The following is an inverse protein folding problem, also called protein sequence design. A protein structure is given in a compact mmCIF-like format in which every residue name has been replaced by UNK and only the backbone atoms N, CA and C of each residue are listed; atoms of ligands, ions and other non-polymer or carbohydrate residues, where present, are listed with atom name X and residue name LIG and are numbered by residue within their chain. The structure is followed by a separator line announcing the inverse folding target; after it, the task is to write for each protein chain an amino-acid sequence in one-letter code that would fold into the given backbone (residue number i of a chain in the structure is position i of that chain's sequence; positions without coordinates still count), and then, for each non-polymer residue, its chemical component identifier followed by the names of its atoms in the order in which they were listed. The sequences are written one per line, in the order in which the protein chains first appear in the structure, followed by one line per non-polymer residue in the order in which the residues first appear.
data_IF_332237086205
#
_entry.id   IF_332237086205
#
_cell.length_a   1.000
_cell.length_b   1.000
_cell.length_c   1.000
_cell.angle_alpha   90.00
_cell.angle_beta   90.00
_cell.angle_gamma   90.00
#
_symmetry.space_group_name_H-M   'P 1'
#
loop_
_entity.id
_entity.type
_entity.pdbx_description
1 polymer ?
#
# COMPACT_ATOMS: atom_id res chain seq x y z
N UNK A 1 11.68 -6.11 -4.66
CA UNK A 1 11.94 -4.56 -5.01
C UNK A 1 10.79 -4.16 -4.28
N UNK A 2 11.18 -3.18 -3.08
CA UNK A 2 10.83 -2.42 -2.19
C UNK A 2 10.03 -0.96 -2.23
N UNK A 3 8.86 -0.78 -2.42
CA UNK A 3 8.25 0.27 -3.36
C UNK A 3 7.68 1.46 -2.34
N UNK A 4 8.29 2.49 -1.92
CA UNK A 4 7.32 3.29 -0.62
C UNK A 4 7.22 4.88 -1.53
N UNK A 5 6.99 5.80 -0.89
CA UNK A 5 6.83 7.80 -1.18
C UNK A 5 7.06 8.07 0.28
N UNK A 6 8.07 8.90 -0.17
CA UNK A 6 9.07 9.99 0.50
C UNK A 6 8.67 11.31 0.20
N UNK A 7 8.73 12.52 0.99
CA UNK A 7 8.49 13.79 0.89
C UNK A 7 10.03 14.56 1.08
N UNK A 8 10.66 15.46 0.18
CA UNK A 8 11.40 16.44 0.68
C UNK A 8 10.59 17.77 0.92
N UNK A 9 11.03 18.22 2.16
CA UNK A 9 10.22 19.49 2.65
C UNK A 9 11.32 20.07 2.48
N UNK A 10 10.65 21.92 2.25
CA UNK A 10 11.59 22.88 2.33
C UNK A 10 10.88 24.09 2.62
N UNK A 11 12.06 25.02 3.22
CA UNK A 11 11.50 26.48 3.84
C UNK A 11 12.15 27.40 2.76
N UNK A 12 11.13 28.17 1.85
CA UNK A 12 11.91 29.22 0.71
C UNK A 12 10.75 30.02 1.31
N UNK A 13 11.19 31.02 0.39
CA UNK A 13 10.75 33.04 0.34
C UNK A 13 9.44 32.47 -0.48
N UNK A 14 9.29 32.09 -1.37
CA UNK A 14 8.38 31.44 -2.54
C UNK A 14 8.44 30.19 -2.86
N UNK A 15 6.78 29.94 -2.12
CA UNK A 15 6.66 28.27 -2.35
C UNK A 15 6.26 28.07 -2.97
N UNK A 16 5.54 28.59 -4.57
CA UNK A 16 4.91 28.22 -5.28
C UNK A 16 5.86 27.64 -6.60
N UNK A 17 7.34 28.31 -6.33
CA UNK A 17 8.10 27.73 -7.82
C UNK A 17 9.09 26.29 -6.91
N UNK A 18 7.92 25.82 -6.05
CA UNK A 18 8.50 24.42 -6.05
C UNK A 18 6.82 23.59 -5.91
N UNK A 19 6.28 24.19 -5.23
CA UNK A 19 4.75 23.01 -5.20
C UNK A 19 4.82 22.55 -3.62
N UNK A 20 3.73 22.10 -3.52
CA UNK A 20 2.93 21.31 -1.91
C UNK A 20 2.83 19.92 -1.97
N UNK A 21 3.80 19.31 -0.73
CA UNK A 21 3.36 18.15 -0.37
C UNK A 21 2.29 17.79 0.22
N UNK A 22 2.23 18.48 1.25
CA UNK A 22 1.42 18.33 2.11
C UNK A 22 0.32 19.52 2.56
N UNK A 23 -1.05 19.44 3.03
CA UNK A 23 -1.88 20.04 4.23
C UNK A 23 -1.63 19.33 5.55
N UNK A 24 -1.35 20.25 6.46
CA UNK A 24 -1.12 19.81 7.84
C UNK A 24 -1.64 20.94 8.82
N UNK A 25 -2.36 20.02 9.81
CA UNK A 25 -2.84 20.78 11.17
C UNK A 25 -2.35 21.87 11.95
N UNK A 26 -2.25 23.25 12.04
CA UNK A 26 -0.89 23.85 12.65
C UNK A 26 -2.11 24.56 14.10
N UNK A 27 -2.93 23.90 14.73
CA UNK A 27 -3.58 24.12 15.68
C UNK A 27 -5.05 25.25 15.34
N UNK A 28 -5.44 25.52 16.42
CA UNK A 28 -6.52 26.30 16.61
C UNK A 28 -6.36 28.15 16.38
N UNK A 29 -7.06 28.69 15.63
CA UNK A 29 -7.20 30.06 15.64
C UNK A 29 -7.98 30.62 17.15
N UNK A 30 -7.50 31.85 17.49
CA UNK A 30 -8.47 32.16 18.30
C UNK A 30 -10.14 31.97 18.45
N UNK A 31 -10.72 31.44 17.38
CA UNK A 31 -12.47 31.47 17.23
C UNK A 31 -12.76 30.03 16.94
N UNK A 32 -11.46 29.21 17.54
CA UNK A 32 -11.43 27.86 17.48
C UNK A 32 -11.11 26.54 16.33
N UNK A 33 -11.21 27.51 15.49
CA UNK A 33 -11.05 26.95 13.74
C UNK A 33 -9.70 26.15 13.66
N UNK A 34 -9.66 24.94 12.82
CA UNK A 34 -8.58 24.27 12.75
C UNK A 34 -7.71 25.32 11.69
N UNK A 35 -6.49 25.55 12.10
CA UNK A 35 -5.60 25.93 10.82
C UNK A 35 -4.98 25.10 10.50
N UNK A 36 -4.74 25.40 8.67
CA UNK A 36 -3.81 24.69 7.91
C UNK A 36 -3.01 25.19 7.61
N UNK A 37 -1.85 24.93 7.35
CA UNK A 37 -0.72 25.17 6.36
C UNK A 37 -0.11 24.46 5.37
N UNK A 38 0.00 24.63 4.66
CA UNK A 38 0.58 23.87 3.05
C UNK A 38 2.07 24.04 3.25
N UNK A 39 2.22 22.42 3.36
CA UNK A 39 4.33 22.28 3.71
C UNK A 39 4.48 22.48 2.21
N UNK A 40 5.57 23.46 1.74
CA UNK A 40 6.76 23.25 0.79
C UNK A 40 7.25 22.17 0.65
N UNK A 41 7.32 21.20 -0.76
CA UNK A 41 8.55 20.04 -0.93
C UNK A 41 8.25 19.38 -2.15
N UNK A 42 8.38 18.44 -2.31
CA UNK A 42 8.84 17.70 -3.59
C UNK A 42 8.46 15.96 -2.74
N UNK A 43 7.47 15.53 -3.78
CA UNK A 43 7.35 13.92 -3.33
C UNK A 43 8.24 13.46 -4.24
N UNK A 44 8.40 11.74 -3.80
CA UNK A 44 9.42 10.72 -4.21
C UNK A 44 9.03 9.54 -4.47
N UNK A 45 8.48 8.43 -5.17
CA UNK A 45 8.18 7.43 -5.40
C UNK A 45 9.04 6.96 -5.67
N UNK A 46 9.80 5.50 -4.77
CA UNK A 46 10.85 4.98 -5.23
C UNK A 46 10.86 3.51 -5.14
N UNK A 47 11.76 2.50 -6.17
CA UNK A 47 11.79 1.07 -6.24
C UNK A 47 12.99 0.99 -5.64
N UNK A 48 13.03 0.49 -4.56
CA UNK A 48 14.38 0.08 -3.49
C UNK A 48 14.99 -1.26 -4.56
N UNK A 49 16.13 -1.90 -5.19
CA UNK A 49 16.33 -3.31 -5.59
C UNK A 49 17.16 -3.25 -4.20
N UNK A 50 16.80 -5.09 -3.82
CA UNK A 50 17.33 -5.37 -2.40
C UNK A 50 17.60 -7.31 -3.00
N UNK A 51 18.36 -7.45 -2.21
CA UNK A 51 18.51 -9.44 -3.00
C UNK A 51 17.62 -9.93 -1.44
N UNK A 52 17.22 -11.28 -1.48
CA UNK A 52 16.80 -11.79 -0.72
C UNK A 52 17.48 -12.20 0.59
N UNK A 53 18.79 -12.08 0.63
CA UNK A 53 19.79 -11.46 1.88
C UNK A 53 19.91 -10.45 2.51
N UNK A 54 18.76 -9.52 2.21
CA UNK A 54 19.01 -8.02 2.53
C UNK A 54 20.20 -6.73 1.96
N UNK A 55 20.65 -7.47 0.74
CA UNK A 55 21.68 -6.64 0.12
C UNK A 55 21.36 -5.52 -0.56
N UNK A 56 21.28 -3.79 -0.64
CA UNK A 56 20.92 -3.47 -1.37
C UNK A 56 21.70 -3.25 -2.61
N UNK A 57 21.02 -3.27 -3.50
CA UNK A 57 21.15 -3.31 -5.02
C UNK A 57 20.92 -1.65 -5.85
N UNK A 58 20.17 -0.76 -5.38
CA UNK A 58 20.36 0.44 -5.49
C UNK A 58 18.78 1.05 -6.11
N UNK A 59 18.47 2.30 -6.43
CA UNK A 59 17.43 1.90 -6.77
C UNK A 59 16.61 2.18 -8.24
N UNK A 60 16.00 1.30 -8.74
CA UNK A 60 15.43 0.55 -10.09
C UNK A 60 14.49 1.70 -10.82
N UNK A 61 13.47 2.82 -10.17
CA UNK A 61 13.17 3.17 -10.42
C UNK A 61 12.53 4.54 -9.31
N UNK A 62 12.56 5.63 -9.81
CA UNK A 62 12.43 6.87 -9.12
C UNK A 62 11.09 8.08 -9.81
N UNK A 63 10.31 8.32 -9.34
CA UNK A 63 9.15 9.37 -9.80
C UNK A 63 9.16 10.29 -8.61
N UNK A 64 9.63 11.77 -9.51
CA UNK A 64 9.44 13.13 -8.49
C UNK A 64 8.30 13.87 -9.26
N UNK A 65 7.64 14.09 -7.79
CA UNK A 65 6.25 15.65 -8.36
C UNK A 65 6.10 16.06 -7.48
N UNK A 66 5.68 17.51 -7.50
CA UNK A 66 4.96 18.40 -6.45
C UNK A 66 3.67 18.50 -7.06
N UNK A 67 2.42 19.46 -6.23
CA UNK A 67 1.36 19.91 -6.60
C UNK A 67 1.35 21.48 -6.08
N UNK A 68 0.21 21.77 -7.66
CA UNK A 68 0.23 23.30 -7.61
C UNK A 68 -0.62 23.98 -6.32
N UNK A 69 -1.45 23.26 -6.09
CA UNK A 69 -2.27 23.25 -4.43
C UNK A 69 -2.97 21.80 -4.55
N UNK A 70 -3.03 21.70 -3.74
CA UNK A 70 -3.60 20.75 -2.18
C UNK A 70 -5.17 20.61 -2.75
N UNK A 71 -5.31 19.36 -3.31
CA UNK A 71 -7.26 18.86 -3.43
C UNK A 71 -7.46 18.07 -2.43
N UNK A 72 -8.23 18.79 -1.02
CA UNK A 72 -8.43 17.85 -0.60
C UNK A 72 -9.41 16.71 -0.73
N UNK A 73 -8.64 15.72 -1.22
CA UNK A 73 -9.61 14.51 -1.78
C UNK A 73 -9.76 13.49 -0.71
N UNK A 74 -9.51 13.53 0.71
CA UNK A 74 -10.51 13.29 1.57
C UNK A 74 -11.92 13.64 1.89
N UNK A 75 -11.73 15.34 1.18
CA UNK A 75 -13.29 15.87 1.23
C UNK A 75 -14.12 15.29 -0.07
N UNK A 76 -13.24 15.23 -0.63
CA UNK A 76 -13.79 14.25 -2.34
C UNK A 76 -13.95 12.78 -2.09
N UNK A 77 -14.38 11.79 -0.94
CA UNK A 77 -14.23 10.80 -0.87
C UNK A 77 -15.80 10.52 -0.87
N UNK A 78 -16.01 11.80 0.10
CA UNK A 78 -17.80 11.52 0.52
C UNK A 78 -19.02 11.67 -1.02
N UNK A 79 -18.24 12.36 -2.19
CA UNK A 79 -18.74 12.72 -3.03
C UNK A 79 -18.94 11.84 -4.43
N UNK A 80 -17.30 11.22 -4.50
CA UNK A 80 -16.94 10.20 -5.37
C UNK A 80 -16.59 8.92 -5.17
N UNK A 81 -16.84 7.87 -5.73
CA UNK A 81 -16.08 6.46 -5.33
C UNK A 81 -14.82 6.55 -5.65
N UNK A 82 -14.09 6.80 -5.37
CA UNK A 82 -12.65 6.09 -5.63
C UNK A 82 -12.41 5.24 -6.91
N UNK A 83 -13.43 4.05 -6.80
CA UNK A 83 -13.15 3.14 -7.77
C UNK A 83 -13.63 3.20 -8.92
N UNK A 84 -14.20 4.20 -9.14
CA UNK A 84 -15.22 4.83 -11.14
C UNK A 84 -14.23 6.07 -11.63
N UNK A 85 -13.01 6.54 -10.38
CA UNK A 85 -11.90 7.48 -11.14
C UNK A 85 -10.86 6.56 -12.00
N UNK A 86 -10.46 6.76 -13.03
CA UNK A 86 -9.32 5.98 -13.88
C UNK A 86 -8.46 5.81 -13.13
N UNK A 87 -7.43 5.39 -13.13
CA UNK A 87 -5.82 4.85 -12.84
C UNK A 87 -5.04 6.46 -12.91
N UNK A 88 -5.44 6.56 -14.35
CA UNK A 88 -4.33 7.48 -15.06
C UNK A 88 -4.13 9.24 -14.45
N UNK A 89 -5.45 9.38 -13.93
CA UNK A 89 -5.54 10.80 -13.19
C UNK A 89 -5.32 10.73 -11.52
N UNK A 90 -5.24 9.92 -10.94
CA UNK A 90 -4.69 9.54 -9.48
C UNK A 90 -3.23 9.45 -9.45
N UNK A 91 -2.62 10.17 -8.27
CA UNK A 91 -1.19 9.95 -7.74
C UNK A 91 -1.17 8.71 -7.60
N UNK A 92 -1.68 8.02 -7.20
CA UNK A 92 -1.60 6.55 -7.10
C UNK A 92 -1.23 5.54 -8.36
N UNK A 93 -0.74 5.89 -9.84
CA UNK A 93 -0.40 5.80 -10.72
C UNK A 93 0.98 5.24 -10.94
N UNK A 94 1.85 6.54 -10.00
CA UNK A 94 3.31 6.43 -9.55
C UNK A 94 3.81 5.38 -9.37
N UNK A 95 2.83 4.19 -8.57
CA UNK A 95 3.18 2.60 -8.54
C UNK A 95 3.03 1.90 -9.71
N UNK A 96 2.45 2.45 -10.31
CA UNK A 96 2.50 1.16 -12.17
C UNK A 96 3.69 1.80 -12.41
N UNK A 97 4.01 2.92 -12.69
CA UNK A 97 5.16 3.68 -13.58
C UNK A 97 6.40 2.89 -13.23
N UNK A 98 6.40 3.09 -11.82
CA UNK A 98 8.00 2.70 -10.75
C UNK A 98 7.79 1.03 -10.91
N UNK A 99 6.65 0.63 -11.34
CA UNK A 99 6.75 -1.27 -11.44
C UNK A 99 6.97 -1.75 -12.71
N UNK A 100 6.81 -0.52 -13.97
CA UNK A 100 6.80 -0.43 -15.43
C UNK A 100 8.83 -0.17 -15.43
N UNK A 101 9.13 0.72 -14.84
CA UNK A 101 10.20 1.19 -15.50
C UNK A 101 11.08 0.13 -14.55
N UNK A 102 11.07 -0.27 -12.89
CA UNK A 102 11.68 -1.23 -12.74
C UNK A 102 12.52 -2.71 -13.40
N UNK A 103 10.68 -3.15 -14.14
CA UNK A 103 10.89 -4.27 -14.48
C UNK A 103 11.81 -4.22 -16.03
N UNK A 104 11.19 -2.84 -16.57
CA UNK A 104 12.04 -2.60 -17.97
C UNK A 104 13.79 -2.41 -17.88
N UNK A 105 14.11 -1.76 -16.12
CA UNK A 105 15.21 -1.81 -16.19
C UNK A 105 16.24 -3.31 -15.78
N UNK A 106 15.65 -3.99 -15.01
CA UNK A 106 16.31 -5.52 -14.57
C UNK A 106 16.04 -6.48 -15.73
N UNK A 107 15.14 -6.04 -16.62
CA UNK A 107 14.93 -7.07 -17.89
C UNK A 107 14.67 -8.45 -16.97
N UNK A 108 14.59 -8.79 -16.18
CA UNK A 108 14.09 -10.40 -15.50
C UNK A 108 13.26 -10.18 -14.47
N UNK A 109 11.77 -9.77 -15.12
CA UNK A 109 10.62 -9.60 -14.14
C UNK A 109 10.41 -11.06 -13.43
N UNK A 110 10.12 -11.79 -13.87
CA UNK A 110 9.91 -13.45 -12.87
C UNK A 110 10.79 -13.24 -11.32
N UNK A 111 12.12 -12.86 -11.57
CA UNK A 111 12.98 -12.90 -10.33
C UNK A 111 12.40 -11.64 -9.53
N UNK A 112 11.94 -10.82 -9.69
CA UNK A 112 11.26 -9.40 -8.91
C UNK A 112 10.01 -9.92 -8.20
N UNK A 113 10.25 -8.97 -6.96
CA UNK A 113 9.16 -9.25 -6.03
C UNK A 113 8.83 -7.33 -5.54
N UNK A 114 7.57 -7.42 -6.21
CA UNK A 114 7.67 -6.00 -5.51
C UNK A 114 7.17 -5.64 -4.20
N UNK A 115 6.96 -5.15 -3.27
CA UNK A 115 6.83 -5.01 -2.02
C UNK A 115 6.34 -3.52 -1.83
N UNK A 116 4.96 -3.72 -1.51
CA UNK A 116 4.28 -2.35 -1.04
C UNK A 116 3.60 -2.22 0.11
N UNK A 117 3.35 -1.50 0.73
CA UNK A 117 2.00 -1.17 1.63
C UNK A 117 0.57 -1.27 1.46
N UNK A 118 0.15 -0.47 2.16
CA UNK A 118 -1.90 -0.70 2.19
C UNK A 118 -1.76 0.33 1.17
N UNK A 119 -1.39 1.19 0.64
CA UNK A 119 -1.59 2.54 -0.11
C UNK A 119 -1.38 1.56 -1.64
N UNK A 120 -0.55 0.32 -1.29
CA UNK A 120 -0.61 -0.41 -3.30
C UNK A 120 -1.43 -1.36 -2.92
N UNK A 121 -2.43 -1.10 -2.39
CA UNK A 121 -3.69 -2.46 -2.17
C UNK A 121 -4.86 -1.88 -2.99
N UNK A 122 -4.19 -1.77 -4.37
CA UNK A 122 -5.30 -1.44 -5.40
C UNK A 122 -5.22 -2.70 -6.93
N UNK A 123 -6.68 -2.74 -7.19
CA UNK A 123 -6.46 -3.74 -8.20
C UNK A 123 -5.92 -3.77 -9.85
N UNK A 124 -5.35 -2.90 -9.90
CA UNK A 124 -5.15 -2.31 -11.11
C UNK A 124 -3.24 -2.63 -11.08
N UNK A 125 -2.47 -2.57 -10.08
CA UNK A 125 -1.33 -3.04 -9.32
C UNK A 125 -1.02 -4.82 -9.45
N UNK A 126 -2.31 -5.66 -9.29
CA UNK A 126 -2.41 -7.02 -9.20
C UNK A 126 -2.54 -7.32 -10.76
N UNK A 127 -3.15 -6.77 -11.31
CA UNK A 127 -3.38 -6.70 -13.22
C UNK A 127 -2.16 -6.83 -14.11
N UNK A 128 -1.30 -5.66 -13.26
CA UNK A 128 0.02 -4.88 -14.01
C UNK A 128 0.90 -6.42 -13.67
N UNK A 129 1.61 -6.59 -12.39
CA UNK A 129 2.09 -7.83 -12.40
C UNK A 129 2.11 -9.00 -12.94
N UNK A 130 0.51 -9.20 -13.11
CA UNK A 130 0.30 -10.30 -13.85
C UNK A 130 0.90 -10.36 -15.75
N UNK A 131 0.11 -8.61 -16.23
CA UNK A 131 0.33 -8.42 -17.52
C UNK A 131 2.25 -8.89 -17.79
N UNK A 132 3.06 -8.01 -17.23
CA UNK A 132 4.57 -8.22 -17.09
C UNK A 132 5.11 -9.18 -16.47
N UNK A 133 4.56 -10.31 -15.72
CA UNK A 133 5.20 -11.31 -15.44
C UNK A 133 6.12 -11.60 -14.52
N UNK A 134 5.80 -10.67 -13.39
CA UNK A 134 6.40 -10.45 -12.19
C UNK A 134 5.76 -10.47 -10.85
N UNK A 135 6.33 -10.63 -9.92
CA UNK A 135 5.36 -10.82 -8.35
C UNK A 135 5.09 -9.51 -7.86
N UNK A 136 4.42 -9.84 -6.50
CA UNK A 136 4.02 -8.81 -5.45
C UNK A 136 4.10 -9.52 -4.28
N UNK A 137 4.05 -8.82 -2.99
CA UNK A 137 3.68 -8.58 -1.41
C UNK A 137 2.79 -7.57 -1.40
N UNK A 138 1.41 -7.52 -0.63
CA UNK A 138 1.03 -6.39 -0.38
C UNK A 138 0.09 -6.46 0.61
N UNK A 139 0.42 -5.48 1.67
CA UNK A 139 -0.51 -5.36 2.63
C UNK A 139 -1.81 -5.02 2.55
N UNK A 140 -2.84 -5.96 2.82
CA UNK A 140 -4.30 -5.24 2.03
C UNK A 140 -5.01 -4.40 3.47
N UNK A 141 -5.86 -3.48 2.77
CA UNK A 141 -6.58 -2.47 3.29
C UNK A 141 -8.28 -2.66 3.11
N UNK A 142 -8.52 -3.66 1.75
CA UNK A 142 -9.78 -3.74 1.58
C UNK A 142 -9.79 -5.29 1.54
N UNK A 143 -11.39 -5.76 1.83
CA UNK A 143 -12.16 -6.50 1.59
C UNK A 143 -12.41 -6.76 0.64
N UNK A 144 -11.73 -7.89 -0.45
CA UNK A 144 -12.38 -8.23 -1.78
C UNK A 144 -13.46 -9.15 -1.93
N UNK A 145 -14.57 -8.77 -2.66
CA UNK A 145 -15.41 -10.06 -3.06
C UNK A 145 -14.49 -11.25 -4.27
N UNK A 146 -14.37 -12.62 -3.67
CA UNK A 146 -14.26 -13.65 -3.63
C UNK A 146 -14.99 -14.75 -4.55
N UNK A 147 -14.41 -15.80 -5.10
CA UNK A 147 -14.90 -17.23 -5.62
C UNK A 147 -16.10 -16.79 -6.36
N UNK A 148 -17.28 -17.09 -6.39
CA UNK A 148 -18.23 -16.74 -7.08
C UNK A 148 -18.70 -15.16 -7.41
N UNK A 149 -18.60 -14.64 -6.21
CA UNK A 149 -18.83 -13.14 -5.86
C UNK A 149 -19.73 -12.92 -4.56
N UNK A 150 -20.32 -14.33 -4.31
CA UNK A 150 -21.42 -14.02 -2.86
C UNK A 150 -20.69 -13.68 -1.55
N UNK A 151 -18.96 -13.93 -1.20
CA UNK A 151 -18.87 -13.83 -0.04
C UNK A 151 -17.49 -12.66 -0.51
N UNK A 152 -16.27 -12.69 0.64
CA UNK A 152 -15.72 -11.91 0.52
C UNK A 152 -13.67 -12.34 0.76
N UNK A 153 -12.92 -12.08 0.81
CA UNK A 153 -11.80 -12.96 1.02
C UNK A 153 -11.56 -12.73 2.90
N UNK A 154 -12.06 -12.29 3.77
CA UNK A 154 -11.92 -12.19 4.84
C UNK A 154 -12.68 -13.16 5.73
N UNK A 155 -13.86 -13.55 4.47
CA UNK A 155 -15.23 -14.74 5.11
C UNK A 155 -14.64 -16.04 4.93
N UNK A 156 -14.20 -16.15 3.61
CA UNK A 156 -13.10 -16.97 2.91
C UNK A 156 -11.89 -17.71 3.98
N UNK A 157 -11.30 -16.58 4.66
CA UNK A 157 -9.97 -17.29 5.42
C UNK A 157 -10.54 -16.88 6.78
N UNK A 158 -12.05 -17.25 7.19
CA UNK A 158 -11.99 -17.57 8.56
C UNK A 158 -11.74 -19.17 8.70
N UNK A 159 -12.58 -19.78 8.09
CA UNK A 159 -12.92 -21.40 8.11
C UNK A 159 -11.52 -21.94 7.57
N UNK A 160 -10.25 -21.07 7.17
CA UNK A 160 -9.06 -21.83 6.92
C UNK A 160 -8.24 -22.00 8.31
N UNK A 161 -7.62 -22.75 8.62
CA UNK A 161 -7.15 -23.54 9.46
C UNK A 161 -5.96 -22.90 9.08
N UNK A 162 -5.10 -22.68 10.96
CA UNK A 162 -4.23 -22.38 11.11
C UNK A 162 -2.73 -23.57 11.03
N UNK A 163 -1.71 -23.08 9.44
CA UNK A 163 -0.78 -23.74 8.99
C UNK A 163 0.64 -24.01 9.55
N UNK A 164 0.41 -22.73 10.69
CA UNK A 164 2.01 -22.39 11.39
C UNK A 164 1.67 -21.59 11.97
N UNK A 165 2.68 -21.36 13.21
CA UNK A 165 3.21 -20.42 14.37
C UNK A 165 4.93 -19.34 13.67
N UNK A 166 4.51 -18.21 13.39
CA UNK A 166 5.81 -17.74 13.19
C UNK A 166 5.88 -17.04 14.71
N UNK A 167 7.03 -16.66 15.45
CA UNK A 167 7.89 -15.96 16.25
C UNK A 167 7.98 -14.68 15.88
N UNK A 168 7.50 -13.33 16.32
CA UNK A 168 8.40 -11.89 15.47
C UNK A 168 8.58 -11.31 16.74
N UNK A 169 9.57 -10.61 16.33
CA UNK A 169 9.96 -9.18 17.72
C UNK A 169 8.94 -8.02 17.38
N UNK A 170 8.93 -7.49 18.11
CA UNK A 170 7.60 -6.33 18.10
C UNK A 170 8.74 -5.26 19.08
N UNK A 171 9.03 -4.11 18.65
CA UNK A 171 9.33 -3.20 19.40
C UNK A 171 8.18 -2.12 19.36
N UNK A 172 8.01 -1.89 21.01
CA UNK A 172 6.91 -0.90 21.47
C UNK A 172 7.79 0.84 21.39
N UNK A 173 6.67 1.76 21.16
CA UNK A 173 7.32 3.31 21.66
C UNK A 173 7.91 3.30 22.56
N UNK A 174 8.02 2.74 23.95
CA UNK A 174 9.36 3.02 24.81
C UNK A 174 10.25 2.37 24.66
N UNK A 175 10.68 1.44 23.57
CA UNK A 175 12.04 0.82 23.04
C UNK A 175 11.94 -0.41 23.48
N UNK A 176 10.87 -1.16 24.16
CA UNK A 176 10.98 -2.42 24.30
C UNK A 176 10.71 -3.16 23.43
N UNK A 177 11.16 -4.34 23.65
CA UNK A 177 11.38 -5.55 22.79
C UNK A 177 9.94 -6.88 23.23
N UNK A 178 9.28 -6.66 22.75
CA UNK A 178 7.96 -8.01 22.98
C UNK A 178 8.45 -9.13 21.89
N UNK A 179 8.39 -10.16 21.79
CA UNK A 179 8.23 -11.68 21.62
C UNK A 179 6.54 -11.73 21.15
N UNK A 180 6.34 -11.82 19.98
CA UNK A 180 4.85 -12.36 19.76
C UNK A 180 4.85 -13.46 18.38
N UNK A 181 3.67 -14.25 19.05
CA UNK A 181 3.56 -15.33 18.46
C UNK A 181 2.12 -14.95 17.10
N UNK A 182 2.73 -14.89 16.12
CA UNK A 182 1.70 -15.09 14.87
C UNK A 182 1.03 -16.06 14.33
N UNK A 183 -0.49 -16.48 14.48
CA UNK A 183 -0.80 -18.01 14.10
C UNK A 183 -0.45 -17.65 12.09
N UNK A 184 -0.03 -18.35 11.31
CA UNK A 184 -0.29 -18.14 9.86
C UNK A 184 -1.28 -19.02 9.42
N UNK A 185 -2.12 -18.46 8.58
CA UNK A 185 -2.81 -19.31 7.67
C UNK A 185 -2.93 -18.69 5.92
N UNK A 186 -2.97 -19.39 5.09
CA UNK A 186 -3.17 -18.98 3.88
C UNK A 186 -3.70 -19.80 2.95
N UNK A 187 -4.65 -19.53 1.74
CA UNK A 187 -5.46 -19.78 0.48
C UNK A 187 -5.21 -19.18 -0.27
N UNK A 188 -4.93 -19.96 -1.66
CA UNK A 188 -5.32 -19.98 -3.16
C UNK A 188 -6.35 -19.18 -3.54
N UNK A 189 -7.04 -17.84 -3.55
CA UNK A 189 -8.43 -17.61 -3.15
C UNK A 189 -8.73 -17.17 -4.78
N UNK A 190 -9.67 -16.89 -5.61
CA UNK A 190 -10.36 -16.42 -6.56
C UNK A 190 -10.52 -14.44 -6.65
N UNK A 191 -9.70 -14.11 -6.78
CA UNK A 191 -10.31 -12.81 -5.87
C UNK A 191 -11.11 -11.75 -7.22
N UNK A 192 -11.99 -11.36 -7.42
CA UNK A 192 -12.50 -10.18 -8.54
C UNK A 192 -11.78 -8.65 -8.35
N UNK A 193 -12.44 -8.45 -9.19
CA UNK A 193 -12.20 -6.73 -9.37
C UNK A 193 -13.53 -6.27 -8.68
N UNK A 194 -13.33 -4.84 -8.57
CA UNK A 194 -14.02 -3.79 -8.04
C UNK A 194 -15.61 -3.77 -9.21
N UNK A 195 -16.54 -4.30 -8.58
CA UNK A 195 -17.77 -3.84 -9.25
C UNK A 195 -17.15 -3.19 -10.99
N UNK A 196 -17.05 -1.96 -10.76
CA UNK A 196 -17.21 -0.57 -11.89
C UNK A 196 -16.44 -1.12 -12.66
N UNK A 197 -15.04 -2.09 -12.44
CA UNK A 197 -14.01 -2.61 -13.15
C UNK A 197 -14.10 -3.69 -13.59
N UNK A 198 -14.90 -4.58 -13.38
CA UNK A 198 -15.09 -5.16 -13.95
C UNK A 198 -15.13 -6.35 -15.68
N UNK A 199 -15.82 -4.92 -16.28
CA UNK A 199 -15.06 -5.05 -17.69
C UNK A 199 -13.78 -4.69 -18.55
N UNK A 200 -13.11 -4.06 -17.52
CA UNK A 200 -11.64 -3.88 -17.89
C UNK A 200 -10.60 -4.88 -17.31
N UNK A 201 -10.78 -5.45 -16.12
CA UNK A 201 -10.00 -6.22 -15.32
C UNK A 201 -10.75 -7.73 -14.72
N UNK A 202 -9.88 -8.53 -15.27
CA UNK A 202 -10.47 -10.19 -15.11
C UNK A 202 -10.55 -10.28 -13.48
N UNK A 203 -10.94 -11.80 -13.29
CA UNK A 203 -10.58 -12.08 -12.21
C UNK A 203 -9.11 -12.64 -11.82
N UNK A 204 -8.28 -12.83 -10.69
CA UNK A 204 -6.92 -13.16 -10.51
C UNK A 204 -7.06 -14.01 -9.73
N UNK A 205 -6.84 -15.39 -9.64
CA UNK A 205 -6.06 -16.23 -8.52
C UNK A 205 -5.01 -15.72 -8.08
N UNK A 206 -5.16 -15.49 -6.60
CA UNK A 206 -3.64 -14.84 -5.44
C UNK A 206 -3.90 -15.77 -4.20
N UNK A 207 -2.51 -15.56 -3.51
CA UNK A 207 -2.41 -16.06 -1.92
C UNK A 207 -3.06 -14.95 -1.36
N UNK A 208 -3.64 -15.55 -0.47
CA UNK A 208 -4.05 -14.98 0.41
C UNK A 208 -3.52 -14.97 1.66
N UNK A 209 -2.47 -14.33 2.80
CA UNK A 209 -1.84 -15.03 3.74
C UNK A 209 -2.50 -13.72 4.69
N UNK A 210 -2.83 -14.50 6.00
CA UNK A 210 -3.49 -13.91 7.13
C UNK A 210 -2.38 -14.17 8.37
N UNK A 211 -1.72 -13.43 8.77
CA UNK A 211 -0.83 -13.33 9.86
C UNK A 211 -1.50 -12.86 10.82
N UNK A 212 -1.96 -13.57 12.13
CA UNK A 212 -2.85 -13.03 13.71
C UNK A 212 -2.08 -13.23 14.54
N UNK A 213 -2.22 -12.53 15.88
CA UNK A 213 -1.50 -12.69 17.08
C UNK A 213 -3.06 -12.90 17.69
N UNK A 214 -3.30 -14.41 18.35
CA UNK A 214 -4.15 -15.28 18.92
C UNK A 214 -4.88 -14.00 20.28
N UNK A 215 -3.69 -13.71 20.84
CA UNK A 215 -3.96 -13.18 22.42
C UNK A 215 -3.43 -11.80 22.32
N UNK A 216 -3.74 -10.79 21.66
CA UNK A 216 -3.25 -9.51 22.08
C UNK A 216 -3.24 -9.09 23.25
N UNK A 217 -2.20 -8.54 23.78
CA UNK A 217 -2.63 -7.70 25.07
C UNK A 217 -3.12 -6.55 24.73
N UNK A 218 -4.40 -6.29 26.36
CA UNK A 218 -5.03 -5.48 26.42
C UNK A 218 -4.00 -4.10 26.10
N UNK A 219 -5.08 -3.35 25.27
CA UNK A 219 -4.39 -1.73 24.86
C UNK A 219 -3.43 -1.54 23.66
N UNK A 220 -2.84 -2.75 23.03
CA UNK A 220 -2.28 -2.98 22.15
C UNK A 220 -3.46 -2.92 20.90
N UNK A 221 -3.33 -2.05 19.65
CA UNK A 221 -3.85 -1.33 18.62
C UNK A 221 -3.87 -2.82 17.98
N UNK A 222 -5.34 -3.50 17.60
CA UNK A 222 -5.61 -4.59 16.78
C UNK A 222 -4.81 -4.31 15.16
N UNK A 223 -4.63 -3.12 14.97
CA UNK A 223 -3.57 -3.33 13.19
C UNK A 223 -2.24 -4.02 13.59
N UNK A 224 -1.69 -3.93 15.09
CA UNK A 224 -0.29 -4.39 15.21
C UNK A 224 -0.40 -5.50 15.64
N UNK A 225 -1.16 -6.45 15.74
CA UNK A 225 -1.44 -8.09 15.67
C UNK A 225 -1.62 -8.32 14.54
N UNK A 226 -2.52 -7.91 13.77
CA UNK A 226 -3.00 -8.72 12.72
C UNK A 226 -2.27 -7.82 11.31
N UNK A 227 -2.19 -9.00 10.16
CA UNK A 227 -1.30 -8.36 8.93
C UNK A 227 -2.24 -9.26 7.86
N UNK A 228 -2.75 -8.81 6.91
CA UNK A 228 -2.98 -9.38 5.97
C UNK A 228 -2.51 -9.45 4.66
N UNK A 229 -1.90 -10.27 3.61
CA UNK A 229 -1.18 -10.10 2.76
C UNK A 229 -1.86 -10.75 1.63
N UNK A 230 -2.14 -10.25 0.65
CA UNK A 230 -1.92 -10.63 -0.91
C UNK A 230 -0.61 -10.63 -1.45
N UNK A 231 -0.58 -11.62 -2.62
CA UNK A 231 0.76 -12.19 -2.97
C UNK A 231 0.03 -12.77 -4.70
N UNK A 232 1.49 -13.03 -5.58
CA UNK A 232 1.05 -13.67 -6.84
C UNK A 232 2.68 -14.50 -7.10
#
# INVERSE_FOLDING_TARGET
MLQDTTEFTYQRRNPHAVGFTKSVNSGRDKQERLRHHTVCGILMHSSLAVTLDGLPLGLAAVKFWSRDKFKGTAQLKRKINPTRVPIETKESIRWLENLRQSVGLLGQPDRCIHVGDRESDFYELYCLTRELGTHFVVRTVVDRLAGSGDHTILAEMRDVETVGRHLIEVRADTDEVTKVHLNIRFKRIRVLSPIGKKKRYPALDLTVIHAVEPNPPAGRNASSGSYRLILR
#
